data_IF_076620429327
#
_entry.id   IF_076620429327
#
_cell.length_a   1.000
_cell.length_b   1.000
_cell.length_c   1.000
_cell.angle_alpha   90.00
_cell.angle_beta   90.00
_cell.angle_gamma   90.00
#
_symmetry.space_group_name_H-M   'P 1'
#
loop_
_entity.id
_entity.type
_entity.pdbx_description
1 polymer ?
#
# COMPACT_ATOMS: atom_id res chain seq x y z
N UNK A 1 -38.79 14.67 -1.68
CA UNK A 1 -37.43 13.32 -1.14
C UNK A 1 -36.36 13.56 -1.48
N UNK A 2 -35.20 14.06 -1.27
CA UNK A 2 -33.88 14.24 -1.35
C UNK A 2 -33.70 13.17 -0.03
N UNK A 3 -32.34 12.35 -0.39
CA UNK A 3 -31.75 11.54 0.67
C UNK A 3 -31.11 12.55 0.58
N UNK A 4 -30.45 12.73 2.14
CA UNK A 4 -28.98 12.62 2.83
C UNK A 4 -28.40 11.94 3.50
N UNK A 5 -27.51 11.60 3.24
CA UNK A 5 -26.65 10.46 4.12
C UNK A 5 -25.19 10.98 4.79
N UNK A 6 -25.20 11.31 6.09
CA UNK A 6 -24.34 11.74 6.48
C UNK A 6 -23.07 10.44 7.13
N UNK A 7 -22.06 10.39 6.90
CA UNK A 7 -21.36 9.27 7.07
C UNK A 7 -20.37 9.74 8.80
N UNK A 8 -20.64 9.81 9.64
CA UNK A 8 -19.77 9.89 10.73
C UNK A 8 -19.07 8.53 11.17
N UNK A 9 -18.08 9.05 10.18
CA UNK A 9 -17.10 7.56 10.74
C UNK A 9 -16.46 7.51 12.40
N UNK A 10 -16.74 7.29 13.94
CA UNK A 10 -16.92 7.25 14.91
C UNK A 10 -15.60 6.48 15.39
N UNK A 11 -14.46 6.25 14.59
CA UNK A 11 -13.18 5.85 15.42
C UNK A 11 -13.38 4.29 15.19
N UNK A 12 -14.41 3.57 15.52
CA UNK A 12 -14.82 2.37 15.45
C UNK A 12 -16.37 1.68 14.81
N UNK A 13 -15.81 1.23 13.95
CA UNK A 13 -16.43 0.51 12.73
C UNK A 13 -18.09 0.86 12.81
N UNK A 14 -18.25 2.08 13.55
CA UNK A 14 -20.07 2.00 13.20
C UNK A 14 -20.04 3.56 12.16
N UNK A 15 -20.71 2.71 11.43
CA UNK A 15 -21.95 4.06 10.35
C UNK A 15 -23.44 4.64 11.22
N UNK A 16 -22.96 5.33 11.59
CA UNK A 16 -24.66 6.40 11.81
C UNK A 16 -24.69 7.07 10.57
N UNK A 17 -26.41 6.93 10.50
CA UNK A 17 -26.86 7.58 9.03
C UNK A 17 -28.63 8.16 9.37
N UNK A 18 -28.70 9.45 9.17
CA UNK A 18 -29.51 10.08 9.18
C UNK A 18 -30.52 9.93 7.66
N UNK A 19 -31.75 9.96 7.89
CA UNK A 19 -32.50 10.34 6.58
C UNK A 19 -33.39 12.07 6.80
N UNK A 20 -33.46 12.71 5.93
CA UNK A 20 -33.85 14.32 5.88
C UNK A 20 -34.82 14.69 4.59
N UNK A 21 -35.68 14.74 4.89
CA UNK A 21 -36.57 15.37 4.37
C UNK A 21 -36.62 16.81 4.10
N UNK A 22 -36.03 17.65 3.18
CA UNK A 22 -35.94 18.97 2.91
C UNK A 22 -36.85 19.48 1.97
N UNK A 23 -37.04 20.83 2.25
CA UNK A 23 -37.93 21.61 1.39
C UNK A 23 -36.97 22.72 0.66
N UNK A 24 -37.05 23.17 -0.44
CA UNK A 24 -36.10 23.60 -1.65
C UNK A 24 -35.34 25.19 -1.16
N UNK A 25 -36.15 25.86 0.07
CA UNK A 25 -35.93 27.07 -0.06
C UNK A 25 -35.83 27.72 1.33
N UNK A 26 -35.20 26.50 2.00
CA UNK A 26 -34.14 27.17 3.72
C UNK A 26 -32.85 27.10 3.29
N UNK A 27 -32.14 27.78 3.87
CA UNK A 27 -30.75 28.65 4.35
C UNK A 27 -30.67 27.88 5.80
N UNK A 28 -30.53 26.62 5.58
CA UNK A 28 -30.63 25.82 7.18
C UNK A 28 -29.72 25.71 7.62
N UNK A 29 -29.37 25.94 9.04
CA UNK A 29 -28.44 26.14 10.60
C UNK A 29 -28.03 24.74 10.93
N UNK A 30 -28.73 23.91 10.71
CA UNK A 30 -29.19 22.29 11.32
C UNK A 30 -29.69 21.64 10.69
N UNK A 31 -29.67 20.02 10.56
CA UNK A 31 -30.50 19.37 9.55
C UNK A 31 -30.26 18.19 10.93
N UNK A 32 -31.66 18.11 11.47
CA UNK A 32 -32.33 17.42 11.91
C UNK A 32 -33.09 16.38 11.73
N UNK A 33 -32.36 14.86 11.19
CA UNK A 33 -32.78 13.48 10.97
C UNK A 33 -34.32 13.07 10.96
N UNK A 34 -35.17 13.01 9.84
CA UNK A 34 -36.63 12.65 10.59
C UNK A 34 -36.26 11.16 10.78
N UNK A 35 -35.36 10.51 10.47
CA UNK A 35 -35.17 9.14 11.05
C UNK A 35 -33.38 9.00 11.24
N UNK A 36 -33.12 8.43 11.99
CA UNK A 36 -31.33 7.78 12.51
C UNK A 36 -31.57 6.32 12.69
N UNK A 37 -30.63 5.25 12.47
CA UNK A 37 -29.96 4.31 12.80
C UNK A 37 -28.40 4.05 12.61
N UNK A 38 -28.47 2.89 13.40
CA UNK A 38 -26.83 2.81 13.67
C UNK A 38 -26.52 1.48 13.32
N UNK A 39 -25.92 1.52 12.22
CA UNK A 39 -24.85 -0.02 11.96
C UNK A 39 -23.64 -0.41 12.32
N UNK A 40 -23.05 -1.15 12.89
CA UNK A 40 -21.98 -1.37 13.13
C UNK A 40 -21.14 -2.62 12.29
N UNK A 41 -19.91 -3.15 12.84
CA UNK A 41 -19.29 -3.89 11.86
C UNK A 41 -18.35 -4.41 13.04
N UNK A 42 -18.80 -5.95 13.28
CA UNK A 42 -18.12 -6.65 14.28
C UNK A 42 -17.05 -7.52 13.15
N UNK A 43 -15.67 -7.37 13.84
CA UNK A 43 -14.73 -7.44 13.33
C UNK A 43 -14.42 -9.48 13.42
N UNK A 44 -14.54 -9.61 14.97
CA UNK A 44 -14.39 -10.80 15.70
C UNK A 44 -15.69 -12.20 14.88
N UNK A 45 -16.77 -11.65 15.19
CA UNK A 45 -17.88 -12.33 14.24
C UNK A 45 -17.94 -12.41 12.70
N UNK A 46 -17.21 -11.26 12.29
CA UNK A 46 -17.41 -10.76 10.90
C UNK A 46 -18.85 -10.51 10.35
N UNK A 47 -19.30 -9.74 11.13
CA UNK A 47 -21.32 -9.83 10.94
C UNK A 47 -21.42 -7.98 11.13
N UNK A 48 -22.50 -7.57 10.12
CA UNK A 48 -23.25 -6.29 10.27
C UNK A 48 -24.19 -6.54 11.00
N UNK A 49 -24.69 -5.39 12.38
CA UNK A 49 -25.53 -5.73 13.11
C UNK A 49 -26.40 -3.94 13.05
N UNK A 50 -27.32 -3.65 13.42
CA UNK A 50 -27.92 -2.92 13.35
C UNK A 50 -28.97 -2.41 14.77
N UNK A 51 -29.10 -1.09 15.17
CA UNK A 51 -29.85 -0.93 16.64
C UNK A 51 -31.21 -1.41 16.08
N UNK A 52 -32.38 -0.28 15.06
CA UNK A 52 -33.46 0.03 14.38
C UNK A 52 -34.10 -0.79 13.61
N UNK A 53 -33.34 -0.97 12.36
CA UNK A 53 -33.19 -1.93 11.47
C UNK A 53 -33.84 -1.24 10.28
N UNK A 54 -34.30 -0.22 10.04
CA UNK A 54 -34.68 0.67 8.77
C UNK A 54 -34.05 -0.19 7.54
N UNK A 55 -35.06 0.29 6.61
CA UNK A 55 -34.52 -0.56 5.23
C UNK A 55 -33.33 -0.08 4.59
N UNK A 56 -32.58 0.78 4.99
CA UNK A 56 -31.17 1.31 4.16
C UNK A 56 -30.10 0.43 5.34
N UNK A 57 -30.34 0.21 6.59
CA UNK A 57 -29.45 -0.40 7.60
C UNK A 57 -29.85 -2.28 6.67
N UNK A 58 -31.00 -2.87 6.48
CA UNK A 58 -31.12 -4.05 6.47
C UNK A 58 -30.68 -4.62 5.37
N UNK A 59 -30.23 -3.03 4.03
CA UNK A 59 -30.26 -3.69 2.89
C UNK A 59 -28.64 -3.56 3.01
N UNK A 60 -27.77 -2.51 3.88
CA UNK A 60 -26.16 -3.00 4.19
C UNK A 60 -25.96 -4.51 4.60
N UNK A 61 -26.83 -4.74 5.71
CA UNK A 61 -26.92 -5.70 6.25
C UNK A 61 -26.94 -6.96 4.77
N UNK A 62 -27.71 -7.01 4.31
CA UNK A 62 -27.66 -7.85 3.28
C UNK A 62 -26.52 -7.87 2.18
N UNK A 63 -26.39 -6.57 1.67
CA UNK A 63 -25.41 -6.42 0.87
C UNK A 63 -24.43 -7.16 1.47
N UNK A 64 -23.89 -6.82 2.96
CA UNK A 64 -22.47 -7.51 3.80
C UNK A 64 -22.61 -8.73 3.51
N UNK A 65 -23.95 -9.51 4.44
CA UNK A 65 -24.32 -11.24 4.29
C UNK A 65 -23.98 -11.41 2.85
N UNK A 66 -24.27 -11.00 1.61
CA UNK A 66 -24.10 -11.25 0.25
C UNK A 66 -22.29 -11.26 -0.33
N UNK A 67 -21.77 -10.41 0.40
CA UNK A 67 -20.64 -10.20 -0.25
C UNK A 67 -19.67 -10.54 1.07
N UNK A 68 -19.86 -10.92 2.17
CA UNK A 68 -18.79 -10.98 3.28
C UNK A 68 -18.28 -12.45 3.20
N UNK A 69 -17.11 -12.45 3.04
CA UNK A 69 -15.82 -13.43 2.48
C UNK A 69 -15.59 -13.50 1.17
N UNK A 70 -15.85 -12.79 0.39
CA UNK A 70 -15.89 -12.83 -1.29
C UNK A 70 -14.57 -11.87 -1.22
N UNK A 71 -13.35 -12.17 -1.77
CA UNK A 71 -12.24 -11.43 -2.02
C UNK A 71 -12.79 -10.63 -3.62
N UNK A 72 -12.51 -8.77 -3.72
CA UNK A 72 -12.83 -8.54 -4.77
C UNK A 72 -11.20 -8.76 -5.38
N UNK A 73 -11.59 -8.43 -6.88
CA UNK A 73 -10.22 -8.60 -7.60
C UNK A 73 -9.61 -7.37 -7.22
N UNK A 74 -9.87 -6.00 -6.89
CA UNK A 74 -9.10 -5.29 -6.24
C UNK A 74 -8.16 -5.31 -5.20
N UNK A 75 -8.69 -6.50 -4.05
CA UNK A 75 -8.03 -6.76 -2.82
C UNK A 75 -7.11 -7.78 -3.09
N UNK A 76 -7.46 -8.88 -4.36
CA UNK A 76 -6.87 -9.81 -4.66
C UNK A 76 -5.19 -8.73 -5.52
N UNK A 77 -5.41 -7.93 -5.88
CA UNK A 77 -4.59 -6.85 -6.99
C UNK A 77 -3.80 -6.72 -5.87
N UNK A 78 -4.04 -5.64 -4.65
CA UNK A 78 -3.31 -5.65 -3.68
C UNK A 78 -2.50 -6.06 -2.95
N UNK A 79 -3.24 -7.38 -2.92
CA UNK A 79 -2.46 -8.34 -1.71
C UNK A 79 -1.63 -9.05 -3.13
N UNK A 80 -1.31 -8.88 -4.23
CA UNK A 80 -0.07 -9.47 -5.30
C UNK A 80 0.77 -8.53 -5.22
N UNK A 81 0.46 -7.19 -5.84
CA UNK A 81 1.24 -5.88 -5.71
C UNK A 81 2.41 -6.16 -4.11
N UNK A 82 1.41 -6.08 -2.89
CA UNK A 82 2.14 -6.10 -1.86
C UNK A 82 3.25 -7.29 -1.79
N UNK A 83 2.72 -8.31 -2.16
CA UNK A 83 3.81 -9.79 -2.54
C UNK A 83 4.56 -9.46 -3.26
N UNK A 84 4.70 -9.10 -4.27
CA UNK A 84 6.14 -8.47 -5.24
C UNK A 84 6.80 -7.86 -4.68
N UNK A 85 6.20 -6.67 -3.87
CA UNK A 85 7.11 -5.37 -3.34
C UNK A 85 8.53 -6.31 -2.21
N UNK A 86 7.52 -7.53 -1.36
CA UNK A 86 8.79 -8.32 -0.51
C UNK A 86 8.87 -8.98 -1.50
N UNK A 87 8.78 -10.01 -2.18
CA UNK A 87 9.87 -10.32 -2.72
C UNK A 87 10.99 -9.69 -3.94
N UNK A 88 11.03 -8.42 -3.93
CA UNK A 88 11.82 -7.17 -4.64
C UNK A 88 11.76 -7.44 -5.88
N UNK A 89 10.46 -7.76 -6.15
CA UNK A 89 10.73 -8.09 -8.08
C UNK A 89 10.71 -6.86 -8.63
N UNK A 90 10.97 -7.36 -10.16
CA UNK A 90 10.75 -5.59 -10.79
C UNK A 90 9.14 -5.71 -12.01
N UNK A 91 8.73 -4.33 -12.34
CA UNK A 91 7.75 -4.81 -13.04
C UNK A 91 8.37 -4.65 -14.35
N UNK A 92 7.64 -5.14 -15.20
CA UNK A 92 8.64 -5.26 -16.57
C UNK A 92 7.34 -4.68 -17.70
N UNK A 93 6.12 -3.86 -16.87
CA UNK A 93 5.35 -3.04 -17.37
C UNK A 93 5.17 -1.92 -16.48
N UNK A 94 4.44 -0.63 -17.01
CA UNK A 94 4.02 0.30 -16.56
C UNK A 94 2.24 -0.01 -15.33
N UNK A 95 1.59 -0.69 -15.84
CA UNK A 95 0.96 -1.15 -15.04
C UNK A 95 0.93 -2.69 -15.12
N UNK A 96 1.37 -2.76 -13.65
CA UNK A 96 1.31 -4.49 -12.92
C UNK A 96 0.69 -5.71 -13.73
N UNK A 97 1.32 -6.29 -14.43
CA UNK A 97 0.37 -7.92 -14.72
C UNK A 97 2.20 -8.72 -15.38
N UNK A 98 2.76 -8.10 -15.18
CA UNK A 98 4.07 -9.03 -15.34
C UNK A 98 5.21 -8.83 -14.48
N UNK A 99 6.09 -9.81 -13.79
CA UNK A 99 6.79 -9.43 -12.72
C UNK A 99 7.83 -10.18 -13.40
N UNK A 100 8.92 -9.53 -12.76
CA UNK A 100 10.77 -10.47 -12.81
C UNK A 100 10.72 -10.91 -11.32
N UNK A 101 10.50 -11.71 -10.79
CA UNK A 101 11.31 -12.43 -9.53
C UNK A 101 12.65 -12.91 -9.17
N UNK A 102 13.39 -12.84 -8.08
CA UNK A 102 14.62 -13.36 -7.92
C UNK A 102 14.34 -14.70 -7.34
N UNK A 103 15.32 -15.58 -7.89
CA UNK A 103 14.93 -16.93 -8.21
C UNK A 103 15.40 -17.04 -6.02
N UNK A 104 15.62 -16.17 -5.23
CA UNK A 104 15.57 -16.49 -3.84
C UNK A 104 14.59 -16.53 -3.31
N UNK A 105 13.33 -16.40 -3.89
CA UNK A 105 11.36 -16.30 -3.52
C UNK A 105 10.70 -16.92 -4.22
N UNK A 106 11.74 -18.00 -4.93
CA UNK A 106 10.80 -18.94 -6.10
C UNK A 106 9.38 -19.54 -5.29
N UNK A 107 9.98 -19.95 -3.87
CA UNK A 107 9.35 -20.96 -2.73
C UNK A 107 7.66 -19.75 -2.16
N UNK A 108 8.01 -18.78 -2.30
CA UNK A 108 6.86 -17.95 -1.85
C UNK A 108 6.66 -16.93 -2.90
N UNK A 109 6.97 -17.20 -4.13
CA UNK A 109 5.91 -17.09 -5.39
C UNK A 109 5.17 -18.03 -5.83
N UNK A 110 5.62 -19.69 -5.66
CA UNK A 110 4.83 -20.54 -5.91
C UNK A 110 3.35 -20.47 -4.97
N UNK A 111 3.85 -20.58 -3.65
CA UNK A 111 3.00 -20.59 -2.54
C UNK A 111 1.85 -19.13 -2.88
N UNK A 112 2.16 -18.04 -3.62
CA UNK A 112 1.20 -17.13 -3.90
C UNK A 112 0.40 -17.58 -5.05
N UNK A 113 1.25 -18.14 -5.91
CA UNK A 113 0.26 -18.85 -7.28
C UNK A 113 -0.88 -19.69 -6.70
N UNK A 114 -0.18 -20.87 -5.30
CA UNK A 114 -1.23 -21.61 -4.72
C UNK A 114 -2.54 -20.78 -4.60
N UNK A 115 -2.80 -19.63 -3.81
CA UNK A 115 -3.26 -18.90 -2.74
C UNK A 115 -3.89 -18.29 -3.80
N UNK A 116 -3.60 -17.82 -5.41
CA UNK A 116 -4.29 -16.48 -5.98
C UNK A 116 -5.05 -17.38 -6.88
N UNK A 117 -4.95 -19.06 -7.22
CA UNK A 117 -5.43 -19.98 -7.98
C UNK A 117 -6.70 -20.27 -7.15
N UNK A 118 -6.57 -20.42 -6.19
CA UNK A 118 -7.60 -21.42 -5.05
C UNK A 118 -8.79 -20.10 -4.72
N UNK A 119 -8.23 -19.22 -5.02
CA UNK A 119 -9.69 -17.89 -4.87
C UNK A 119 -10.01 -18.01 -5.90
N UNK A 120 -9.44 -18.41 -6.87
CA UNK A 120 -10.75 -18.61 -8.47
C UNK A 120 -10.85 -17.75 -8.98
N UNK A 121 -11.08 -16.10 -8.96
CA UNK A 121 -11.20 -14.80 -9.30
C UNK A 121 -9.81 -14.27 -10.47
N UNK A 122 -9.09 -14.81 -9.85
CA UNK A 122 -7.70 -14.45 -10.92
C UNK A 122 -6.69 -15.59 -11.21
N UNK A 123 -6.24 -15.70 -12.54
CA UNK A 123 -5.16 -16.67 -12.88
C UNK A 123 -3.29 -16.25 -12.92
N UNK A 124 -2.75 -16.85 -11.63
CA UNK A 124 -1.52 -16.47 -11.87
C UNK A 124 -0.42 -17.31 -12.32
N UNK A 125 0.10 -17.39 -13.33
CA UNK A 125 1.26 -18.20 -13.92
C UNK A 125 2.74 -17.68 -13.32
N UNK A 126 3.36 -18.90 -13.35
CA UNK A 126 4.64 -18.89 -12.77
C UNK A 126 5.56 -19.61 -13.95
N UNK A 127 6.64 -18.48 -14.51
CA UNK A 127 7.54 -19.36 -15.27
C UNK A 127 9.05 -19.14 -15.05
N UNK A 128 9.82 -20.27 -14.99
CA UNK A 128 10.98 -20.12 -14.88
C UNK A 128 11.80 -19.71 -16.22
N UNK A 129 12.69 -18.70 -15.80
CA UNK A 129 13.38 -18.40 -17.03
C UNK A 129 14.91 -18.64 -17.06
N UNK A 130 14.99 -19.75 -17.66
CA UNK A 130 16.33 -20.41 -17.66
C UNK A 130 17.60 -19.06 -18.66
N UNK A 131 18.93 -19.67 -18.23
CA UNK A 131 20.19 -18.69 -17.99
C UNK A 131 20.41 -18.51 -19.63
N UNK A 132 19.77 -18.97 -20.71
CA UNK A 132 19.70 -19.07 -22.19
C UNK A 132 18.97 -18.05 -22.84
N UNK A 133 18.09 -17.15 -21.90
CA UNK A 133 16.86 -16.71 -22.90
C UNK A 133 17.48 -14.83 -22.68
N UNK A 134 17.61 -14.33 -24.24
CA UNK A 134 18.41 -13.22 -24.65
C UNK A 134 17.35 -12.01 -24.68
N UNK A 135 16.29 -12.01 -23.58
CA UNK A 135 15.88 -10.78 -22.86
C UNK A 135 16.00 -10.31 -21.47
N UNK A 136 17.47 -10.49 -21.23
CA UNK A 136 18.10 -9.82 -20.13
C UNK A 136 18.13 -8.91 -19.93
N UNK A 137 18.39 -7.71 -20.79
CA UNK A 137 18.71 -6.38 -21.08
C UNK A 137 17.58 -5.38 -20.81
N UNK A 138 16.63 -6.00 -21.51
CA UNK A 138 15.18 -5.36 -21.01
C UNK A 138 15.05 -5.34 -19.52
N UNK A 139 14.73 -6.14 -18.61
CA UNK A 139 14.95 -6.71 -17.07
C UNK A 139 16.13 -6.19 -16.57
N UNK A 140 17.37 -6.03 -17.02
CA UNK A 140 18.65 -5.50 -16.37
C UNK A 140 18.01 -3.92 -16.26
N UNK A 141 17.49 -3.15 -17.84
CA UNK A 141 17.37 -1.92 -17.47
C UNK A 141 16.17 -1.42 -16.81
N UNK A 142 14.76 -2.16 -16.51
CA UNK A 142 13.46 -1.85 -15.54
C UNK A 142 14.31 -2.22 -14.62
N UNK A 143 15.05 -2.77 -14.23
CA UNK A 143 15.57 -2.89 -12.27
C UNK A 143 16.49 -1.57 -12.00
N UNK A 144 17.34 -1.03 -12.95
CA UNK A 144 17.73 -0.07 -13.34
C UNK A 144 16.72 1.28 -12.43
N UNK A 145 16.15 1.31 -13.71
CA UNK A 145 14.77 2.50 -13.60
C UNK A 145 14.23 2.12 -12.50
N UNK A 146 13.70 1.18 -11.46
CA UNK A 146 12.96 1.07 -11.00
C UNK A 146 13.85 1.43 -9.27
N UNK A 147 14.97 1.05 -9.38
CA UNK A 147 16.19 1.36 -8.40
C UNK A 147 16.49 3.10 -8.41
N UNK A 148 16.86 3.29 -9.24
CA UNK A 148 16.47 5.06 -9.82
C UNK A 148 15.35 5.73 -9.22
N UNK A 149 14.66 5.19 -9.66
CA UNK A 149 13.14 5.69 -9.14
C UNK A 149 12.98 5.69 -7.26
N UNK A 150 13.47 4.16 -7.29
CA UNK A 150 13.28 4.51 -5.77
C UNK A 150 14.09 5.38 -4.91
N UNK A 151 15.60 5.17 -5.02
CA UNK A 151 16.33 6.12 -5.05
C UNK A 151 15.79 8.09 -4.86
N UNK A 152 15.77 8.26 -6.10
CA UNK A 152 15.24 10.03 -6.20
C UNK A 152 13.57 10.06 -5.15
N UNK A 153 12.61 8.65 -4.93
CA UNK A 153 11.68 9.08 -3.71
C UNK A 153 12.39 9.59 -2.07
N UNK A 154 13.16 8.33 -2.01
CA UNK A 154 13.86 8.42 -0.70
C UNK A 154 15.22 9.76 -0.47
N UNK A 155 15.52 10.10 -1.73
CA UNK A 155 16.39 11.63 -1.88
C UNK A 155 15.06 12.59 -1.42
N UNK A 156 14.17 12.77 -1.84
CA UNK A 156 12.71 13.90 -1.69
C UNK A 156 12.15 12.98 -0.38
N UNK A 157 12.20 12.31 0.30
CA UNK A 157 11.74 11.97 1.55
C UNK A 157 12.69 12.52 2.57
N UNK A 158 13.81 12.59 2.40
CA UNK A 158 15.16 13.07 3.29
C UNK A 158 14.56 14.30 3.54
N UNK A 159 14.39 15.12 2.24
CA UNK A 159 14.78 16.82 1.92
C UNK A 159 13.91 16.89 2.86
N UNK A 160 12.28 16.38 2.55
CA UNK A 160 10.78 16.54 2.98
C UNK A 160 10.96 16.63 4.74
N UNK A 161 11.70 15.56 5.24
CA UNK A 161 11.92 15.89 6.52
C UNK A 161 12.94 16.81 7.03
N UNK A 162 14.02 17.02 6.54
CA UNK A 162 15.12 18.38 6.82
C UNK A 162 14.13 19.87 6.59
N UNK A 163 13.09 19.94 5.61
CA UNK A 163 12.42 21.06 5.99
C UNK A 163 11.25 21.37 6.77
N UNK A 164 10.64 20.15 7.34
CA UNK A 164 9.82 19.59 8.09
C UNK A 164 10.65 19.71 9.50
N UNK A 165 11.84 19.53 9.34
CA UNK A 165 12.54 19.99 11.01
C UNK A 165 13.12 21.42 10.99
N UNK A 166 13.27 22.22 9.75
CA UNK A 166 13.68 23.70 9.87
C UNK A 166 12.72 24.43 10.29
N UNK A 167 11.42 24.36 9.62
CA UNK A 167 9.71 24.44 9.99
C UNK A 167 9.80 24.42 11.36
N UNK A 168 10.05 23.55 12.09
CA UNK A 168 10.13 23.08 13.23
C UNK A 168 8.73 22.13 13.55
N UNK A 169 7.93 21.92 12.64
CA UNK A 169 7.20 21.13 12.44
C UNK A 169 7.05 19.81 12.88
N UNK A 170 8.57 18.99 12.80
CA UNK A 170 8.51 17.84 13.29
C UNK A 170 10.06 17.92 14.48
N UNK A 171 10.31 17.27 15.71
CA UNK A 171 10.73 17.89 16.37
C UNK A 171 11.03 16.41 17.56
N UNK A 172 11.95 16.04 18.42
CA UNK A 172 12.14 15.24 19.61
C UNK A 172 11.84 13.67 19.26
N UNK A 173 10.76 13.11 19.77
CA UNK A 173 10.86 11.38 19.21
C UNK A 173 9.60 11.81 18.29
N UNK A 174 9.18 12.73 17.43
CA UNK A 174 8.86 12.67 15.71
C UNK A 174 10.13 12.05 14.97
N UNK A 175 10.99 13.25 15.37
CA UNK A 175 12.16 13.17 14.46
C UNK A 175 12.79 11.75 14.62
N UNK A 176 12.95 11.33 15.95
CA UNK A 176 14.38 10.02 15.97
C UNK A 176 13.25 9.00 15.42
N UNK A 177 11.76 8.64 15.65
CA UNK A 177 11.14 7.67 14.64
C UNK A 177 10.86 8.21 13.11
N UNK A 178 10.81 8.96 12.79
CA UNK A 178 11.08 9.68 11.26
C UNK A 178 12.61 9.49 11.01
N UNK A 179 13.51 9.46 11.74
CA UNK A 179 15.04 9.21 11.33
C UNK A 179 14.92 7.61 11.26
N UNK A 180 14.73 6.82 11.94
CA UNK A 180 14.88 5.23 12.16
C UNK A 180 14.21 4.36 11.30
N UNK A 181 12.62 5.04 10.61
CA UNK A 181 12.03 4.42 9.35
C UNK A 181 12.71 4.95 8.12
N UNK A 182 13.49 6.08 7.97
CA UNK A 182 13.89 5.79 6.88
C UNK A 182 15.62 5.84 6.87
N UNK A 183 16.28 4.63 7.79
CA UNK A 183 17.30 4.10 8.01
C UNK A 183 16.85 2.96 7.63
N UNK A 184 15.44 2.59 8.20
CA UNK A 184 15.09 1.14 7.86
C UNK A 184 14.93 0.36 6.25
N UNK A 185 14.19 1.62 5.54
CA UNK A 185 13.67 1.76 4.12
C UNK A 185 15.33 2.10 3.27
N UNK A 186 16.11 2.58 3.71
CA UNK A 186 17.58 2.68 3.32
C UNK A 186 17.79 1.41 3.36
N UNK A 187 18.01 0.77 4.70
CA UNK A 187 18.92 -0.86 4.61
C UNK A 187 17.69 -1.57 3.49
N UNK A 188 16.50 -2.01 3.47
CA UNK A 188 15.35 -2.70 2.75
C UNK A 188 16.00 -2.22 1.05
N UNK A 189 16.50 -1.26 0.85
CA UNK A 189 16.41 -0.78 -0.43
C UNK A 189 17.59 -1.36 -0.74
N UNK A 190 18.90 -1.08 0.18
CA UNK A 190 20.41 -1.96 -0.32
C UNK A 190 20.33 -3.30 -0.16
N UNK A 191 19.41 -3.96 0.22
CA UNK A 191 19.12 -5.58 0.80
C UNK A 191 18.79 -5.71 -1.01
N UNK A 192 17.75 -4.86 -1.27
CA UNK A 192 16.92 -5.38 -2.79
C UNK A 192 17.75 -4.90 -3.68
N UNK A 193 18.79 -3.99 -3.47
CA UNK A 193 19.64 -3.97 -4.97
C UNK A 193 20.64 -5.26 -5.30
N UNK A 194 21.37 -5.77 -3.61
CA UNK A 194 22.10 -6.73 -3.17
C UNK A 194 21.35 -7.77 -4.33
N UNK A 195 20.30 -8.28 -3.93
CA UNK A 195 19.66 -9.31 -4.27
C UNK A 195 19.18 -9.43 -6.05
N UNK A 196 19.18 -8.33 -6.49
CA UNK A 196 18.86 -7.78 -7.80
C UNK A 196 20.14 -8.26 -8.56
N UNK A 197 21.13 -7.51 -8.13
CA UNK A 197 22.39 -7.68 -8.53
C UNK A 197 23.18 -9.13 -8.59
N UNK A 198 22.99 -10.04 -7.63
CA UNK A 198 23.11 -11.29 -7.46
C UNK A 198 22.04 -12.33 -8.69
N UNK A 199 20.57 -11.40 -8.45
CA UNK A 199 19.63 -12.80 -9.53
C UNK A 199 20.07 -12.26 -11.12
N UNK A 200 20.63 -10.51 -11.71
CA UNK A 200 20.59 -10.96 -12.88
C UNK A 200 22.21 -11.03 -13.72
N UNK A 201 23.38 -11.27 -12.65
CA UNK A 201 24.51 -11.91 -12.91
C UNK A 201 25.23 -10.17 -13.28
N UNK A 202 24.91 -8.86 -12.79
CA UNK A 202 25.24 -8.06 -12.98
C UNK A 202 26.37 -7.39 -12.16
N UNK A 203 27.15 -6.61 -12.77
CA UNK A 203 27.99 -6.16 -11.59
C UNK A 203 27.43 -4.72 -10.99
N UNK A 204 27.66 -5.72 -9.25
CA UNK A 204 26.95 -4.48 -8.28
C UNK A 204 27.40 -2.88 -8.46
N UNK A 205 28.64 -2.46 -8.68
CA UNK A 205 29.15 -1.47 -9.11
C UNK A 205 28.49 -0.40 -9.35
N UNK A 206 27.38 -0.30 -10.10
CA UNK A 206 26.52 0.86 -10.83
C UNK A 206 25.17 1.01 -9.87
N UNK A 207 24.77 0.21 -9.11
CA UNK A 207 23.56 0.09 -8.05
C UNK A 207 24.14 0.57 -7.13
N UNK A 208 25.13 0.62 -6.43
CA UNK A 208 25.76 0.52 -4.95
C UNK A 208 26.57 1.94 -4.93
N UNK A 209 26.80 2.43 -6.30
CA UNK A 209 27.24 4.16 -6.17
C UNK A 209 26.11 4.93 -6.18
N UNK A 210 24.79 4.62 -6.62
CA UNK A 210 23.84 5.75 -6.07
C UNK A 210 23.37 5.36 -4.83
N UNK A 211 23.47 4.62 -4.11
CA UNK A 211 23.08 4.31 -2.44
C UNK A 211 24.28 4.80 -1.67
N UNK A 212 25.61 4.70 -1.76
CA UNK A 212 26.18 5.43 -0.91
C UNK A 212 26.03 6.99 -1.13
N UNK A 213 25.51 7.59 -1.88
CA UNK A 213 25.23 8.87 -2.09
C UNK A 213 23.94 9.10 -0.74
N UNK A 214 23.08 8.04 -1.17
CA UNK A 214 22.02 8.30 0.11
C UNK A 214 22.28 8.00 1.83
N UNK A 215 23.52 6.78 1.78
CA UNK A 215 23.92 7.02 3.01
C UNK A 215 24.19 7.41 3.22
N UNK A 216 25.31 8.57 2.76
CA UNK A 216 26.02 9.76 3.37
C UNK A 216 25.10 10.69 3.40
N UNK A 217 23.95 10.88 3.01
CA UNK A 217 22.90 11.99 2.93
C UNK A 217 22.11 12.05 4.12
N UNK A 218 21.79 10.39 4.99
CA UNK A 218 20.97 9.79 5.89
C UNK A 218 22.45 10.50 7.55
N UNK A 219 23.54 9.79 7.00
CA UNK A 219 24.65 10.15 8.05
C UNK A 219 24.86 11.22 8.84
N UNK A 220 24.94 12.14 7.57
CA UNK A 220 26.35 13.38 7.95
C UNK A 220 24.80 14.00 7.91
N UNK A 221 23.71 14.39 7.53
CA UNK A 221 22.71 15.41 7.36
C UNK A 221 21.59 15.31 8.43
N UNK A 222 21.22 13.86 8.73
CA UNK A 222 19.40 13.89 9.72
C UNK A 222 20.74 13.48 11.14
N UNK A 223 21.80 12.82 11.20
CA UNK A 223 22.25 12.59 12.68
C UNK A 223 22.78 13.52 13.20
N UNK A 224 23.46 14.43 12.65
CA UNK A 224 24.07 15.10 13.19
C UNK A 224 22.84 16.47 13.77
N UNK A 225 21.61 16.63 12.78
CA UNK A 225 20.56 17.64 13.51
C UNK A 225 19.73 16.38 14.48
N UNK A 226 20.23 15.47 15.64
CA UNK A 226 19.02 14.79 16.43
C UNK A 226 20.07 14.86 17.58
N UNK A 227 21.42 15.18 17.83
CA UNK A 227 22.11 15.46 18.60
C UNK A 227 21.83 16.98 19.44
#
# INVERSE_FOLDING_TARGET
>A
MKLYIEFDLDGVNKLIYGVVDLDVNEKIESIEPVFSDRVWFDKDTLSVSYEKGHDVSREVKLIYDKLCGEYTTRDIARMIVRSMDRMYSISLRDAGVIYFVPVTFDKDLHALQGVVNDIGQCNMRVYTIGDGNSNSSGIVDAAKSQVADRVKQMKNKINNLKHSVKDGKIKGKSLDNSIEIRVRDFKDLKNKCQILADALKIKAENLEGELDEVGKLIKDELMESAE
#
